data_IF_338139598239
#
_entry.id   IF_338139598239
#
_cell.length_a   1.000
_cell.length_b   1.000
_cell.length_c   1.000
_cell.angle_alpha   90.00
_cell.angle_beta   90.00
_cell.angle_gamma   90.00
#
_symmetry.space_group_name_H-M   'P 1'
#
loop_
_entity.id
_entity.type
_entity.pdbx_description
1 polymer ?
#
# COMPACT_ATOMS: atom_id res chain seq x y z
N UNK A 1 -14.20 -27.99 -8.72
CA UNK A 1 -13.64 -27.63 -9.65
C UNK A 1 -12.37 -26.91 -8.83
N UNK A 2 -11.08 -27.19 -9.43
CA UNK A 2 -9.86 -26.27 -8.38
C UNK A 2 -9.82 -24.89 -9.11
N UNK A 3 -9.17 -23.57 -8.75
CA UNK A 3 -9.39 -22.00 -9.31
C UNK A 3 -8.89 -22.87 -10.90
N UNK A 4 -7.93 -23.10 -11.22
CA UNK A 4 -7.17 -23.23 -11.98
C UNK A 4 -8.32 -24.00 -13.18
N UNK A 5 -9.16 -24.99 -12.67
CA UNK A 5 -9.92 -25.58 -13.72
C UNK A 5 -11.02 -24.31 -14.58
N UNK A 6 -11.28 -23.46 -13.41
CA UNK A 6 -12.42 -22.53 -13.68
C UNK A 6 -11.82 -21.39 -14.63
N UNK A 7 -10.48 -21.10 -14.45
CA UNK A 7 -9.34 -19.98 -14.94
C UNK A 7 -9.18 -20.45 -16.78
N UNK A 8 -9.72 -21.85 -17.06
CA UNK A 8 -8.91 -22.51 -17.62
C UNK A 8 -7.24 -22.36 -18.01
N UNK A 9 -6.69 -22.67 -16.80
CA UNK A 9 -5.32 -22.31 -17.45
C UNK A 9 -5.01 -24.11 -17.44
N UNK A 10 -3.73 -24.33 -18.02
CA UNK A 10 -3.33 -25.74 -18.20
C UNK A 10 -2.87 -26.01 -17.27
N UNK A 11 -2.79 -27.44 -16.56
CA UNK A 11 -2.59 -28.39 -15.71
C UNK A 11 -1.26 -28.29 -15.15
N UNK A 12 -0.29 -28.22 -16.50
CA UNK A 12 1.09 -27.60 -16.11
C UNK A 12 1.78 -26.30 -15.89
N UNK A 13 0.96 -25.50 -16.07
CA UNK A 13 1.35 -24.29 -15.70
C UNK A 13 1.83 -23.85 -14.84
N UNK A 14 2.95 -23.76 -13.80
CA UNK A 14 2.92 -23.01 -12.98
C UNK A 14 2.69 -21.78 -12.85
N UNK A 15 3.00 -20.65 -11.80
CA UNK A 15 2.69 -19.54 -11.42
C UNK A 15 1.51 -18.81 -10.29
N UNK A 16 1.60 -17.92 -10.16
CA UNK A 16 0.56 -17.75 -8.98
C UNK A 16 -0.55 -16.22 -9.09
N UNK A 17 -1.77 -16.55 -8.77
CA UNK A 17 -2.77 -15.71 -8.43
C UNK A 17 -2.35 -14.38 -8.07
N UNK A 18 -2.78 -13.33 -8.60
CA UNK A 18 -3.24 -11.74 -8.32
C UNK A 18 -4.08 -11.81 -7.52
N UNK A 19 -4.32 -11.79 -6.45
CA UNK A 19 -5.75 -11.60 -5.70
C UNK A 19 -5.34 -10.21 -5.58
N UNK A 20 -4.27 -9.10 -5.72
CA UNK A 20 -4.92 -7.41 -5.67
C UNK A 20 -3.97 -7.05 -6.46
N UNK A 21 -3.81 -5.87 -7.04
CA UNK A 21 -2.86 -5.09 -7.84
C UNK A 21 -2.86 -3.75 -6.74
N UNK A 22 -1.78 -3.81 -6.35
CA UNK A 22 -1.29 -2.01 -5.64
C UNK A 22 -1.40 -1.17 -6.47
N UNK A 23 -1.84 0.09 -6.00
CA UNK A 23 -1.42 1.19 -7.42
C UNK A 23 0.34 1.51 -7.40
N UNK A 24 0.67 2.43 -8.26
CA UNK A 24 2.00 3.02 -8.71
C UNK A 24 2.72 1.85 -8.28
N UNK A 25 2.55 0.11 -8.00
CA UNK A 25 3.54 -0.28 -7.89
C UNK A 25 3.89 -0.98 -9.55
N UNK A 26 4.62 -1.37 -9.61
CA UNK A 26 5.09 -2.66 -11.21
C UNK A 26 3.72 -3.34 -11.58
N UNK A 27 3.35 -3.30 -12.69
CA UNK A 27 2.49 -3.59 -13.53
C UNK A 27 1.24 -3.02 -12.75
N UNK A 28 0.73 -2.31 -12.24
CA UNK A 28 -0.01 -1.66 -11.31
C UNK A 28 -1.37 -1.25 -12.88
N UNK A 29 -0.69 -0.85 -14.02
CA UNK A 29 -0.98 -0.05 -15.03
C UNK A 29 -2.23 -1.09 -16.04
N UNK A 30 -1.36 -2.58 -15.88
CA UNK A 30 -1.39 -3.99 -16.87
C UNK A 30 -2.07 -5.04 -16.45
N UNK A 31 -1.98 -5.23 -14.91
CA UNK A 31 -1.95 -6.33 -14.20
C UNK A 31 -3.42 -6.16 -13.69
N UNK A 32 -4.17 -7.10 -13.20
CA UNK A 32 -5.54 -7.37 -12.55
C UNK A 32 -5.67 -8.45 -11.72
N UNK A 33 -6.73 -7.99 -10.30
CA UNK A 33 -6.96 -8.82 -9.77
C UNK A 33 -7.77 -10.21 -10.52
N UNK A 34 -7.23 -11.48 -10.22
CA UNK A 34 -7.64 -12.73 -11.02
C UNK A 34 -6.55 -12.98 -11.89
N UNK A 35 -5.56 -12.02 -12.68
CA UNK A 35 -4.17 -12.66 -13.41
C UNK A 35 -3.64 -13.69 -12.94
N UNK A 36 -3.39 -14.43 -13.29
CA UNK A 36 -1.96 -15.72 -12.89
C UNK A 36 -0.82 -15.64 -13.70
N UNK A 37 -0.08 -15.16 -12.99
CA UNK A 37 1.13 -14.80 -13.32
C UNK A 37 2.04 -16.12 -12.98
N UNK A 38 2.87 -16.21 -14.85
CA UNK A 38 3.79 -17.34 -14.74
C UNK A 38 4.85 -16.89 -15.17
N UNK A 39 5.19 -15.56 -15.49
CA UNK A 39 6.72 -14.78 -16.10
C UNK A 39 6.80 -13.67 -15.79
N UNK A 40 7.98 -13.28 -15.25
CA UNK A 40 8.66 -11.89 -15.10
C UNK A 40 10.12 -11.43 -15.53
N UNK A 41 9.81 -11.08 -16.79
CA UNK A 41 11.23 -10.80 -17.71
C UNK A 41 11.16 -12.16 -18.49
N UNK A 42 12.44 -12.85 -18.23
CA UNK A 42 13.20 -14.19 -18.38
C UNK A 42 12.63 -15.10 -17.28
N UNK A 43 11.92 -14.45 -16.12
CA UNK A 43 12.19 -15.42 -14.96
C UNK A 43 10.90 -16.12 -15.02
N UNK A 44 10.33 -17.47 -14.70
CA UNK A 44 9.60 -18.55 -14.48
C UNK A 44 9.16 -18.35 -13.24
N UNK A 45 7.83 -18.58 -12.95
CA UNK A 45 7.54 -18.73 -11.63
C UNK A 45 6.55 -19.82 -11.66
N UNK A 46 7.53 -20.80 -10.37
CA UNK A 46 6.34 -22.00 -9.85
C UNK A 46 5.16 -21.25 -9.03
N UNK A 47 4.60 -22.63 -8.34
CA UNK A 47 3.34 -22.30 -7.56
C UNK A 47 3.49 -21.61 -6.40
N UNK A 48 5.05 -21.38 -5.80
CA UNK A 48 5.21 -21.03 -4.35
C UNK A 48 5.68 -19.61 -4.44
N UNK A 49 5.48 -19.51 -6.11
CA UNK A 49 5.98 -17.51 -6.40
C UNK A 49 7.59 -17.70 -6.69
N UNK A 50 8.41 -18.77 -6.62
CA UNK A 50 9.75 -18.78 -6.86
C UNK A 50 10.35 -18.37 -8.27
N UNK A 51 11.23 -18.23 -7.96
CA UNK A 51 12.42 -18.10 -9.48
C UNK A 51 13.40 -18.73 -9.54
N UNK A 52 14.04 -19.83 -10.55
CA UNK A 52 15.68 -19.99 -10.79
C UNK A 52 16.72 -18.87 -10.88
N UNK A 53 17.06 -18.32 -9.54
CA UNK A 53 18.00 -17.47 -10.14
C UNK A 53 19.48 -17.54 -9.78
N UNK A 54 20.53 -17.36 -10.94
CA UNK A 54 21.74 -17.87 -11.13
C UNK A 54 22.61 -17.27 -10.08
N UNK A 55 22.55 -16.53 -9.26
CA UNK A 55 22.81 -16.27 -8.25
C UNK A 55 22.48 -16.75 -6.61
N UNK A 56 21.28 -16.74 -6.69
CA UNK A 56 20.45 -17.48 -5.28
C UNK A 56 19.92 -18.84 -5.96
N UNK A 57 19.68 -19.24 -6.65
CA UNK A 57 18.86 -20.57 -6.85
C UNK A 57 17.24 -20.35 -6.44
N UNK A 58 16.68 -20.94 -5.90
CA UNK A 58 15.57 -21.01 -5.81
C UNK A 58 14.63 -19.94 -4.69
N UNK A 59 14.74 -18.69 -4.96
CA UNK A 59 14.15 -17.58 -4.30
C UNK A 59 12.96 -16.82 -4.75
N UNK A 60 12.00 -16.44 -3.85
CA UNK A 60 11.17 -15.65 -4.10
C UNK A 60 11.54 -14.38 -5.26
N UNK A 61 10.65 -14.21 -5.65
CA UNK A 61 10.52 -13.23 -6.97
C UNK A 61 10.43 -11.93 -6.79
N UNK A 62 10.57 -11.61 -5.50
CA UNK A 62 10.95 -10.19 -5.01
C UNK A 62 12.52 -10.14 -5.15
N UNK A 63 13.43 -10.80 -4.78
CA UNK A 63 14.49 -10.84 -5.24
C UNK A 63 14.78 -9.90 -6.21
N UNK A 64 14.46 -9.87 -7.85
CA UNK A 64 14.12 -9.43 -9.19
C UNK A 64 14.13 -7.89 -8.71
N UNK A 65 13.56 -7.16 -7.59
CA UNK A 65 13.51 -5.86 -7.49
C UNK A 65 14.22 -5.64 -6.78
N UNK A 66 15.22 -6.26 -6.18
CA UNK A 66 16.51 -5.87 -5.52
C UNK A 66 17.70 -6.04 -5.67
N UNK A 67 17.87 -6.95 -6.63
CA UNK A 67 18.92 -7.54 -7.56
C UNK A 67 19.43 -7.10 -8.90
N UNK A 68 17.85 -7.23 -9.70
CA UNK A 68 18.47 -7.39 -11.13
C UNK A 68 17.89 -6.36 -11.71
N UNK A 69 16.50 -5.45 -11.37
CA UNK A 69 15.52 -4.84 -11.88
C UNK A 69 15.53 -3.24 -11.53
N UNK A 70 15.97 -2.25 -11.81
CA UNK A 70 15.90 -0.78 -11.37
C UNK A 70 14.49 -0.58 -11.80
N UNK A 71 13.69 1.08 -10.81
CA UNK A 71 12.76 1.50 -11.16
C UNK A 71 12.90 2.33 -12.68
N UNK A 72 12.00 1.89 -13.38
CA UNK A 72 12.13 3.01 -14.98
C UNK A 72 12.35 1.55 -15.87
N UNK A 73 12.85 0.31 -15.66
CA UNK A 73 13.25 -0.51 -16.38
C UNK A 73 12.17 -1.05 -17.14
N UNK A 74 12.01 -1.83 -18.01
CA UNK A 74 10.85 -2.14 -18.68
C UNK A 74 10.77 -3.61 -18.32
N UNK A 75 9.72 -4.14 -18.02
CA UNK A 75 10.00 -5.80 -18.21
C UNK A 75 8.64 -6.39 -18.41
N UNK A 76 8.25 -7.46 -19.10
CA UNK A 76 7.62 -7.87 -19.62
C UNK A 76 7.07 -9.59 -18.91
N UNK A 77 5.50 -9.18 -18.47
CA UNK A 77 4.90 -10.19 -17.52
C UNK A 77 4.34 -11.25 -18.29
N UNK A 78 4.54 -12.50 -18.39
CA UNK A 78 3.36 -13.46 -18.95
C UNK A 78 2.41 -13.75 -17.83
N UNK A 79 1.25 -13.21 -18.67
CA UNK A 79 -0.04 -14.21 -17.43
C UNK A 79 -0.48 -15.08 -18.55
N UNK A 80 -1.60 -15.29 -17.49
CA UNK A 80 -3.05 -15.84 -18.28
C UNK A 80 -4.06 -15.33 -17.29
N UNK A 81 -4.75 -15.19 -18.41
CA UNK A 81 -6.13 -13.45 -18.33
C UNK A 81 -7.60 -14.61 -18.81
N UNK A 82 -8.35 -14.75 -17.76
CA UNK A 82 -10.11 -15.95 -18.88
C UNK A 82 -9.54 -16.78 -19.19
N UNK A 83 -8.38 -17.31 -19.25
CA UNK A 83 -7.96 -18.56 -19.85
C UNK A 83 -7.19 -18.58 -21.08
N UNK A 84 -6.87 -17.04 -21.48
CA UNK A 84 -5.93 -16.71 -22.58
C UNK A 84 -4.77 -16.47 -22.24
N UNK A 85 -3.80 -16.76 -22.20
CA UNK A 85 -2.14 -16.04 -22.30
C UNK A 85 -1.97 -15.21 -23.05
N UNK A 86 -1.05 -14.11 -22.09
CA UNK A 86 -0.87 -12.45 -22.27
C UNK A 86 0.38 -12.48 -21.73
N UNK A 87 1.07 -11.38 -22.87
CA UNK A 87 2.59 -10.92 -22.47
C UNK A 87 2.14 -9.43 -22.29
N UNK A 88 1.87 -8.98 -21.49
CA UNK A 88 1.80 -7.44 -20.53
C UNK A 88 3.68 -6.73 -20.29
N UNK A 89 3.84 -5.90 -21.04
CA UNK A 89 4.72 -4.73 -21.48
C UNK A 89 4.33 -3.64 -20.11
N UNK A 90 4.85 -3.30 -19.14
CA UNK A 90 5.10 -2.14 -17.96
C UNK A 90 6.20 -2.65 -17.53
N UNK A 91 6.82 -1.13 -16.80
CA UNK A 91 7.71 -0.30 -16.07
C UNK A 91 7.59 -0.91 -14.85
N UNK A 92 8.85 -1.14 -14.43
CA UNK A 92 9.48 -1.22 -13.14
C UNK A 92 8.92 -0.38 -12.32
N UNK A 93 7.66 -0.37 -11.15
CA UNK A 93 7.00 0.79 -10.24
C UNK A 93 8.19 0.99 -9.17
N UNK A 94 8.11 2.35 -8.66
CA UNK A 94 8.73 2.92 -7.17
C UNK A 94 7.39 2.43 -6.29
N UNK A 95 7.64 1.95 -5.17
CA UNK A 95 6.14 1.91 -4.11
C UNK A 95 6.41 3.57 -3.99
N UNK A 96 5.47 4.46 -4.29
CA UNK A 96 5.46 5.54 -3.74
C UNK A 96 3.89 5.95 -2.50
N UNK A 97 4.98 6.39 -1.22
CA UNK A 97 3.91 6.37 0.07
C UNK A 97 3.04 7.81 -0.09
N UNK A 98 2.99 8.18 -1.29
CA UNK A 98 2.38 9.90 -2.26
C UNK A 98 0.73 9.18 -2.07
N UNK A 99 0.66 7.78 -2.32
CA UNK A 99 -1.00 7.45 -2.82
C UNK A 99 -1.79 7.33 -1.32
N UNK A 100 -1.39 7.11 -0.42
CA UNK A 100 -2.11 7.25 1.08
C UNK A 100 -2.08 8.30 1.68
N UNK A 101 -3.71 7.91 1.89
CA UNK A 101 -3.75 9.24 3.41
C UNK A 101 -3.27 9.08 4.33
N UNK A 102 -2.57 8.12 5.11
CA UNK A 102 -1.95 7.94 5.85
C UNK A 102 -0.77 6.99 5.83
N UNK A 103 0.22 7.90 5.79
CA UNK A 103 1.79 7.84 5.11
C UNK A 103 2.18 6.44 5.58
N UNK A 104 3.12 5.35 5.07
CA UNK A 104 3.84 4.74 6.13
C UNK A 104 4.82 4.80 6.56
N UNK A 105 5.74 4.35 7.31
CA UNK A 105 6.78 4.69 8.11
C UNK A 105 7.46 5.53 7.21
N UNK A 106 7.67 6.46 7.86
CA UNK A 106 8.73 7.99 7.74
C UNK A 106 10.15 7.43 8.35
N UNK A 107 11.40 7.71 7.79
CA UNK A 107 12.64 7.43 8.09
C UNK A 107 13.52 8.81 7.64
N UNK A 108 14.47 9.38 9.09
CA UNK A 108 14.79 10.22 9.01
C UNK A 108 14.52 11.83 9.04
N UNK A 109 13.26 11.79 8.67
CA UNK A 109 12.55 13.07 8.50
C UNK A 109 11.34 13.13 9.61
N UNK A 110 11.44 14.63 10.76
CA UNK A 110 10.52 14.45 11.74
C UNK A 110 9.45 14.28 11.21
N UNK A 111 8.00 14.48 12.13
CA UNK A 111 6.71 14.23 11.81
C UNK A 111 6.58 15.85 11.80
N UNK A 112 5.46 16.50 10.72
CA UNK A 112 5.10 17.42 10.27
C UNK A 112 3.53 17.81 11.44
N UNK A 113 4.06 18.57 12.47
CA UNK A 113 3.08 19.09 13.55
C UNK A 113 2.89 20.58 13.11
N UNK A 114 1.55 21.16 14.51
CA UNK A 114 1.30 22.64 14.49
C UNK A 114 0.87 22.42 15.69
N UNK A 115 1.55 23.50 16.73
CA UNK A 115 0.86 24.08 17.82
C UNK A 115 0.56 25.47 17.75
N UNK A 116 -1.02 25.49 18.33
CA UNK A 116 -1.48 26.26 18.68
C UNK A 116 -2.67 26.22 19.84
N UNK A 117 -2.59 27.34 20.61
CA UNK A 117 -3.10 26.99 21.81
C UNK A 117 -3.14 25.89 22.48
N UNK A 118 -2.14 25.60 22.46
CA UNK A 118 -1.79 24.25 23.55
C UNK A 118 -2.53 22.40 22.83
N UNK A 119 -3.59 23.43 21.89
CA UNK A 119 -3.38 22.11 20.59
C UNK A 119 -2.16 21.97 19.73
N UNK A 120 -2.02 20.24 19.55
CA UNK A 120 -1.13 19.68 19.01
C UNK A 120 -1.41 19.20 17.87
N UNK A 121 -1.31 19.28 16.59
CA UNK A 121 -2.03 18.94 15.25
C UNK A 121 -0.87 18.56 14.45
N UNK A 122 -0.89 16.91 13.79
CA UNK A 122 -0.46 16.30 13.38
C UNK A 122 -0.59 15.26 12.19
N UNK A 123 -0.01 15.11 11.12
CA UNK A 123 -0.57 14.13 10.06
C UNK A 123 -0.82 12.59 10.79
N UNK A 124 -1.77 12.04 10.67
CA UNK A 124 -1.63 10.54 10.93
C UNK A 124 -1.04 9.80 10.19
N UNK A 125 0.38 9.34 10.58
CA UNK A 125 1.45 8.36 10.46
C UNK A 125 1.07 6.97 10.05
N UNK A 126 2.07 5.78 10.05
CA UNK A 126 2.20 4.47 10.67
C UNK A 126 3.08 4.98 11.66
N UNK A 127 4.09 5.75 11.69
CA UNK A 127 5.21 5.93 12.80
C UNK A 127 4.20 6.58 13.65
N UNK A 128 3.23 7.32 13.92
CA UNK A 128 2.27 8.01 14.42
C UNK A 128 1.60 6.40 15.45
N UNK A 129 1.01 5.50 14.98
CA UNK A 129 -0.27 4.19 15.17
C UNK A 129 0.64 3.49 15.86
N UNK A 130 2.20 3.58 15.59
CA UNK A 130 3.53 2.65 15.97
C UNK A 130 3.85 3.36 17.83
N UNK A 131 3.29 3.79 18.12
CA UNK A 131 3.29 4.31 19.50
C UNK A 131 2.78 3.46 19.94
N UNK A 132 1.74 3.09 19.75
CA UNK A 132 0.85 1.47 20.75
C UNK A 132 1.73 0.77 20.73
N UNK A 133 3.16 0.29 20.18
CA UNK A 133 4.06 -0.65 20.01
C UNK A 133 3.93 -1.32 18.69
N UNK A 134 4.07 -2.61 18.59
CA UNK A 134 4.20 -2.90 17.37
C UNK A 134 2.50 -3.86 17.23
N UNK A 135 1.88 -4.12 17.95
CA UNK A 135 0.44 -4.55 18.16
C UNK A 135 -0.38 -3.47 17.84
N UNK A 136 -0.14 -2.09 17.49
CA UNK A 136 -0.80 -1.18 17.20
C UNK A 136 -1.96 -1.30 16.89
N UNK A 137 -2.40 -2.16 15.82
CA UNK A 137 -3.78 -2.82 15.03
C UNK A 137 -4.59 -2.83 16.09
N UNK A 138 -4.27 -3.63 17.06
CA UNK A 138 -5.35 -4.00 18.70
C UNK A 138 -5.34 -2.90 19.77
N UNK A 139 -4.55 -1.95 19.68
CA UNK A 139 -4.01 -1.55 20.94
C UNK A 139 -4.37 0.26 20.42
N UNK A 140 -4.03 0.65 19.14
CA UNK A 140 -4.51 1.93 18.77
C UNK A 140 -5.75 2.36 19.02
N UNK A 141 -6.34 3.67 18.93
CA UNK A 141 -7.87 4.36 19.32
C UNK A 141 -8.28 3.57 17.71
N UNK A 142 -9.32 3.04 18.02
CA UNK A 142 -10.11 2.29 17.25
C UNK A 142 -10.69 3.70 15.41
N UNK A 143 -10.76 4.51 16.13
CA UNK A 143 -11.08 5.53 15.14
C UNK A 143 -9.76 5.62 13.82
N UNK A 144 -8.62 5.67 14.97
CA UNK A 144 -7.01 6.03 14.10
C UNK A 144 -6.89 5.03 13.16
N UNK A 145 -7.06 3.57 13.77
CA UNK A 145 -7.02 2.38 13.01
C UNK A 145 -7.52 1.87 11.68
N UNK A 146 -8.62 2.76 11.77
CA UNK A 146 -9.67 2.22 10.92
C UNK A 146 -9.05 3.14 9.67
N UNK A 147 -8.69 4.94 9.78
CA UNK A 147 -8.39 5.40 8.72
C UNK A 147 -7.07 4.50 8.08
N UNK A 148 -5.82 3.98 8.41
CA UNK A 148 -5.50 3.04 8.03
C UNK A 148 -5.52 1.74 7.31
N UNK A 149 -6.86 0.83 8.02
CA UNK A 149 -7.39 -0.31 7.29
C UNK A 149 -7.77 0.36 5.60
N UNK A 150 -9.16 1.58 5.55
CA UNK A 150 -9.84 2.21 4.82
C UNK A 150 -8.61 2.69 3.53
N UNK A 151 -7.62 2.99 3.89
CA UNK A 151 -7.03 3.74 3.47
C UNK A 151 -6.20 2.48 2.52
N UNK A 152 -6.11 1.16 3.15
CA UNK A 152 -5.59 -0.05 2.24
C UNK A 152 -6.46 -0.88 1.64
N UNK A 153 -7.59 -0.77 1.69
CA UNK A 153 -8.68 -0.93 0.77
C UNK A 153 -9.22 0.05 -0.17
N UNK A 154 -9.04 0.91 -0.31
CA UNK A 154 -9.33 2.29 -1.44
C UNK A 154 -8.10 1.82 -2.00
N UNK A 155 -6.96 2.01 -1.66
CA UNK A 155 -6.06 1.35 -2.73
C UNK A 155 -6.22 -0.06 -3.41
N UNK A 156 -6.84 -0.73 -2.92
CA UNK A 156 -7.39 -2.32 -3.38
C UNK A 156 -8.50 -2.16 -4.42
N UNK A 157 -9.65 -1.22 -3.62
CA UNK A 157 -11.02 -1.11 -4.96
C UNK A 157 -10.58 -0.16 -5.82
N UNK A 158 -9.75 0.39 -6.27
CA UNK A 158 -9.34 1.59 -6.94
C UNK A 158 -8.43 0.71 -8.27
N UNK A 159 -7.92 -0.67 -7.88
CA UNK A 159 -7.64 -1.53 -9.02
C UNK A 159 -8.61 -2.07 -9.92
N UNK A 160 -10.10 -1.96 -9.43
CA UNK A 160 -11.18 -2.33 -10.56
C UNK A 160 -11.56 -1.10 -11.00
N UNK A 161 -11.63 0.37 -10.31
CA UNK A 161 -12.23 1.28 -11.08
C UNK A 161 -10.63 2.23 -11.62
N UNK A 162 -10.88 2.69 -12.83
CA UNK A 162 -9.79 3.54 -13.59
C UNK A 162 -8.88 4.30 -12.25
N UNK A 163 -7.92 3.79 -12.07
CA UNK A 163 -7.02 4.52 -11.60
C UNK A 163 -6.94 5.89 -11.35
N UNK A 164 -6.68 6.59 -10.20
CA UNK A 164 -6.96 8.01 -9.93
C UNK A 164 -5.32 8.65 -10.56
N UNK A 165 -5.47 9.07 -11.70
CA UNK A 165 -4.81 9.69 -12.71
C UNK A 165 -3.29 10.26 -11.65
N UNK A 166 -4.22 10.97 -10.40
CA UNK A 166 -3.13 11.61 -9.04
C UNK A 166 -2.75 10.86 -8.18
N UNK A 167 -1.94 10.77 -7.09
CA UNK A 167 -1.53 9.99 -5.81
C UNK A 167 -2.21 11.16 -5.50
N UNK A 168 -3.45 11.02 -3.90
CA UNK A 168 -4.09 11.93 -3.76
C UNK A 168 -3.28 12.48 -2.79
N UNK A 169 -2.99 13.78 -2.68
CA UNK A 169 -2.29 14.41 -1.14
C UNK A 169 -3.28 14.48 -0.34
N UNK A 170 -4.14 14.62 -0.17
CA UNK A 170 -4.85 14.52 1.10
C UNK A 170 -4.19 13.91 2.01
N UNK A 171 -4.50 14.14 3.46
CA UNK A 171 -3.76 13.98 4.51
C UNK A 171 -4.75 13.65 5.69
N UNK A 172 -5.05 12.75 6.50
CA UNK A 172 -5.56 12.71 7.75
C UNK A 172 -4.63 13.26 8.95
N UNK A 173 -5.37 15.11 9.51
CA UNK A 173 -5.02 15.50 10.54
C UNK A 173 -5.51 15.28 11.56
N UNK A 174 -4.77 15.06 12.66
CA UNK A 174 -5.48 14.53 14.22
C UNK A 174 -4.84 15.53 15.49
N UNK A 175 -5.68 16.03 15.90
CA UNK A 175 -5.36 16.69 17.43
C UNK A 175 -5.07 15.56 18.55
N UNK A 176 -3.53 15.23 18.16
CA UNK A 176 -2.97 14.25 19.20
C UNK A 176 -2.64 14.48 20.58
N UNK A 177 -2.88 15.67 21.17
CA UNK A 177 -3.19 15.87 22.59
C UNK A 177 -3.66 17.80 22.53
N UNK A 178 -3.51 18.19 23.85
CA UNK A 178 -4.11 19.39 24.61
C UNK A 178 -3.41 19.38 25.55
N UNK A 179 -2.11 20.34 25.55
CA UNK A 179 -1.11 20.67 26.33
C UNK A 179 -1.23 21.21 27.68
N UNK A 180 -1.20 20.31 28.72
CA UNK A 180 -1.78 21.10 30.42
C UNK A 180 -1.38 23.03 29.85
N UNK A 181 -2.51 23.71 30.46
CA UNK A 181 -2.17 25.10 30.64
C UNK A 181 -3.93 25.56 31.26
N UNK A 182 -3.76 26.70 31.40
CA UNK A 182 -4.72 27.08 32.43
C UNK A 182 -5.80 27.75 31.60
N UNK A 183 -5.66 27.96 29.95
CA UNK A 183 -7.08 27.90 28.76
C UNK A 183 -7.13 26.77 28.40
N UNK A 184 -7.02 25.42 28.57
CA UNK A 184 -7.03 24.24 28.41
C UNK A 184 -7.49 23.53 29.54
N UNK A 185 -8.17 24.39 30.38
CA UNK A 185 -9.07 23.89 31.60
C UNK A 185 -10.26 22.84 30.71
N UNK A 186 -10.33 22.29 30.90
CA UNK A 186 -11.93 21.30 30.49
C UNK A 186 -11.58 20.06 29.35
N UNK A 187 -10.46 20.82 28.75
CA UNK A 187 -9.95 20.39 27.25
C UNK A 187 -8.79 19.02 27.16
N UNK A 188 -8.33 19.35 28.51
CA UNK A 188 -7.15 18.33 28.07
C UNK A 188 -7.35 16.32 28.21
N UNK A 189 -8.30 16.27 28.24
CA UNK A 189 -8.56 15.03 27.85
C UNK A 189 -8.93 14.68 26.09
N UNK A 190 -9.10 15.92 25.53
CA UNK A 190 -9.15 15.64 23.90
C UNK A 190 -7.56 15.36 23.33
N UNK A 191 -7.44 13.89 23.07
CA UNK A 191 -6.73 13.72 22.43
C UNK A 191 -6.64 12.32 21.17
N UNK A 192 -6.24 12.13 20.14
CA UNK A 192 -6.36 11.22 19.25
C UNK A 192 -8.02 11.31 18.28
N UNK A 193 -7.66 12.40 18.39
CA UNK A 193 -9.36 13.00 17.43
C UNK A 193 -8.97 13.44 16.32
N UNK A 194 -9.65 13.04 14.80
CA UNK A 194 -9.67 13.48 13.49
C UNK A 194 -10.23 14.89 13.24
N UNK A 195 -9.59 15.65 12.68
CA UNK A 195 -9.88 17.51 12.42
C UNK A 195 -10.42 17.26 11.26
N UNK A 196 -11.62 17.27 10.72
CA UNK A 196 -12.41 17.25 10.01
C UNK A 196 -12.31 18.74 9.32
N UNK A 197 -12.54 19.85 10.04
CA UNK A 197 -12.77 21.05 9.59
C UNK A 197 -12.41 22.53 10.73
N UNK A 198 -11.33 23.25 10.00
CA UNK A 198 -11.67 23.99 10.81
C UNK A 198 -12.04 25.51 10.29
N UNK A 199 -12.76 26.30 11.65
CA UNK A 199 -13.38 27.23 10.85
C UNK A 199 -14.73 27.11 9.70
N UNK A 200 -15.14 26.07 9.78
CA UNK A 200 -16.04 25.49 8.56
C UNK A 200 -15.03 25.06 7.38
N UNK A 201 -14.32 25.14 7.03
CA UNK A 201 -13.10 25.06 6.21
C UNK A 201 -12.86 23.35 5.97
N UNK A 202 -12.60 22.53 5.74
CA UNK A 202 -12.16 21.25 5.10
C UNK A 202 -10.67 21.18 5.23
N UNK A 203 -10.11 20.36 6.01
CA UNK A 203 -8.62 20.45 6.17
C UNK A 203 -8.29 19.09 5.45
#
# INVERSE_FOLDING_TARGET
PSLAEYSKIPENQEGIWISRVLPYGTGSEVLQAGDYLTRIGDWQLNREGQIEHSKWGNVLFDVLFLEDLDAGDEVELGIYRGGQSLNLKTKVGTYRQNGHRVPMKIFGKPPRYLIRGGMIFQELTLNYLEVWGQNWEHRAPLRLRLFKQLDITRTTNASQTKHPKHPTTERIVILSQVLPDVVNIGYQELRNMVVKKVNGKRV
#
